data_IF_036269027067
#
_entry.id   IF_036269027067
#
_cell.length_a   1.000
_cell.length_b   1.000
_cell.length_c   1.000
_cell.angle_alpha   90.00
_cell.angle_beta   90.00
_cell.angle_gamma   90.00
#
_symmetry.space_group_name_H-M   'P 1'
#
loop_
_entity.id
_entity.type
_entity.pdbx_description
1 polymer ?
#
# COMPACT_ATOMS: atom_id res chain seq x y z
N UNK A 1 -16.57 -16.65 -6.91
CA UNK A 1 -15.07 -16.22 -7.13
C UNK A 1 -14.04 -16.80 -6.63
N UNK A 2 -13.13 -17.18 -7.39
CA UNK A 2 -11.67 -17.72 -6.91
C UNK A 2 -10.91 -16.62 -5.70
N UNK A 3 -10.60 -16.71 -4.79
CA UNK A 3 -9.86 -15.90 -3.73
C UNK A 3 -8.72 -15.95 -3.73
N UNK A 4 -8.48 -14.68 -3.92
CA UNK A 4 -7.08 -13.97 -4.31
C UNK A 4 -5.62 -14.24 -2.97
N UNK A 5 -4.73 -14.57 -3.21
CA UNK A 5 -3.85 -15.37 -1.82
C UNK A 5 -3.49 -13.38 -1.40
N UNK A 6 -3.83 -13.78 -0.09
CA UNK A 6 -3.38 -12.76 0.83
C UNK A 6 -2.42 -11.98 0.28
N UNK A 7 -1.82 -10.78 0.66
CA UNK A 7 -0.32 -10.39 0.45
C UNK A 7 -0.32 -9.02 1.94
N UNK A 8 1.19 -9.82 2.57
CA UNK A 8 1.69 -8.96 3.37
C UNK A 8 2.69 -7.96 3.16
N UNK A 9 2.41 -6.62 3.29
CA UNK A 9 3.60 -5.72 2.42
C UNK A 9 4.04 -4.76 3.73
N UNK A 10 4.98 -4.66 4.36
CA UNK A 10 5.57 -4.65 5.47
C UNK A 10 5.86 -2.85 4.75
N UNK A 11 5.61 -1.73 6.10
CA UNK A 11 5.75 -0.85 5.26
C UNK A 11 7.33 -0.26 6.00
N UNK A 12 8.60 0.28 4.93
CA UNK A 12 9.15 0.58 5.09
C UNK A 12 9.44 1.81 6.28
N UNK A 13 8.54 2.89 6.00
CA UNK A 13 8.63 4.12 6.80
C UNK A 13 9.16 3.29 8.44
N UNK A 14 8.50 2.40 8.76
CA UNK A 14 9.00 1.95 10.31
C UNK A 14 10.18 1.11 10.33
N UNK A 15 10.66 0.78 9.35
CA UNK A 15 12.58 0.20 9.41
C UNK A 15 13.46 1.38 9.82
N UNK A 16 14.26 0.30 10.33
CA UNK A 16 15.68 1.37 10.35
C UNK A 16 16.43 1.90 9.42
N UNK A 17 16.29 3.17 9.01
CA UNK A 17 16.78 3.33 7.51
C UNK A 17 18.01 3.58 7.16
N UNK A 18 18.85 3.53 8.16
CA UNK A 18 20.19 3.42 7.98
C UNK A 18 20.98 1.94 7.75
N UNK A 19 20.06 1.14 7.85
CA UNK A 19 19.96 -0.12 7.16
C UNK A 19 19.10 -0.59 6.43
N UNK A 20 18.42 0.28 5.36
CA UNK A 20 17.33 -0.38 4.67
C UNK A 20 17.49 -1.05 3.98
N UNK A 21 18.53 -1.55 3.05
CA UNK A 21 18.43 -2.92 2.46
C UNK A 21 18.14 -4.69 3.26
N UNK A 22 18.83 -4.20 4.34
CA UNK A 22 18.96 -5.51 5.50
C UNK A 22 17.78 -5.67 5.79
N UNK A 23 17.35 -4.48 6.40
CA UNK A 23 15.79 -4.99 6.79
C UNK A 23 14.80 -4.92 5.93
N UNK A 24 14.75 -4.67 4.68
CA UNK A 24 14.14 -5.01 3.20
C UNK A 24 14.18 -6.96 2.96
N UNK A 25 15.76 -6.96 3.38
CA UNK A 25 15.96 -8.63 2.54
C UNK A 25 15.18 -9.34 3.93
N UNK A 26 15.47 -8.98 5.49
CA UNK A 26 15.40 -9.52 6.63
C UNK A 26 13.40 -10.04 6.48
N UNK A 27 12.77 -8.91 6.30
CA UNK A 27 11.36 -9.10 6.34
C UNK A 27 10.84 -10.24 5.31
N UNK A 28 11.50 -9.71 3.78
CA UNK A 28 11.13 -10.50 2.74
C UNK A 28 11.57 -12.14 2.69
N UNK A 29 12.81 -12.73 3.69
CA UNK A 29 13.19 -13.75 4.01
C UNK A 29 11.96 -14.51 5.13
N UNK A 30 11.30 -13.14 5.89
CA UNK A 30 10.68 -13.67 6.77
C UNK A 30 9.05 -14.24 6.53
N UNK A 31 8.88 -14.22 5.23
CA UNK A 31 7.85 -14.37 4.54
C UNK A 31 6.87 -13.47 4.13
N UNK A 32 7.23 -11.68 3.91
CA UNK A 32 6.97 -11.05 3.59
C UNK A 32 6.80 -10.81 1.93
N UNK A 33 5.47 -10.42 1.47
CA UNK A 33 5.19 -10.66 0.13
C UNK A 33 5.88 -9.50 -0.80
N UNK A 34 5.72 -8.31 -0.43
CA UNK A 34 5.53 -6.49 -0.88
C UNK A 34 6.47 -5.96 -0.37
N UNK A 35 7.29 -5.02 -0.91
CA UNK A 35 7.92 -4.02 0.35
C UNK A 35 6.42 -2.95 -0.18
N UNK A 36 6.31 -2.25 0.74
CA UNK A 36 5.70 -0.89 1.04
C UNK A 36 5.97 0.47 1.26
N UNK A 37 6.63 1.46 0.51
CA UNK A 37 7.10 2.20 0.21
C UNK A 37 6.38 3.61 0.21
N UNK A 38 6.44 4.47 1.26
CA UNK A 38 5.82 5.02 1.92
C UNK A 38 6.35 6.60 1.28
N UNK A 39 6.09 7.71 0.47
CA UNK A 39 7.10 8.47 -0.22
C UNK A 39 6.12 9.97 0.20
N UNK A 40 6.37 10.64 1.31
CA UNK A 40 5.83 12.05 1.85
C UNK A 40 6.66 12.97 1.11
N UNK A 41 6.10 13.96 1.07
CA UNK A 41 7.15 15.63 0.74
C UNK A 41 6.80 16.66 1.71
N UNK A 42 6.33 16.54 2.80
CA UNK A 42 6.05 17.64 3.87
C UNK A 42 5.42 18.82 3.19
N UNK A 43 4.14 18.65 2.57
CA UNK A 43 2.95 19.14 1.78
C UNK A 43 2.05 19.17 1.85
N UNK A 44 1.97 17.55 1.14
CA UNK A 44 0.74 16.88 1.55
C UNK A 44 0.45 16.63 3.02
N UNK A 45 1.27 15.97 2.95
CA UNK A 45 1.37 15.14 4.48
C UNK A 45 2.40 16.22 5.48
N UNK A 46 2.11 16.19 6.92
CA UNK A 46 2.84 17.07 7.60
C UNK A 46 4.30 16.49 8.12
N UNK A 47 5.03 15.42 6.79
CA UNK A 47 6.06 14.76 7.60
C UNK A 47 6.59 14.67 5.77
N UNK A 48 8.28 14.65 6.09
CA UNK A 48 9.16 13.75 5.12
C UNK A 48 9.91 12.48 4.93
N UNK A 49 9.69 11.84 4.04
CA UNK A 49 10.07 10.58 3.98
C UNK A 49 12.22 10.75 3.24
N UNK A 50 11.17 9.53 1.99
CA UNK A 50 12.52 9.27 0.76
C UNK A 50 11.91 9.42 -0.45
N UNK A 51 12.59 9.89 -1.48
CA UNK A 51 12.22 10.04 -2.89
C UNK A 51 12.69 8.65 -3.41
N UNK A 52 12.67 8.95 -5.25
CA UNK A 52 13.16 7.94 -5.85
C UNK A 52 14.56 6.74 -6.29
N UNK A 53 15.18 8.00 -5.61
CA UNK A 53 16.77 7.27 -5.40
C UNK A 53 16.55 6.40 -4.43
N UNK A 54 16.10 6.15 -3.19
CA UNK A 54 15.76 5.15 -2.27
C UNK A 54 15.48 3.73 -3.28
N UNK A 55 14.60 3.83 -4.26
CA UNK A 55 13.36 2.82 -4.41
C UNK A 55 15.02 2.24 -5.56
N UNK A 56 15.71 3.32 -6.30
CA UNK A 56 16.36 2.43 -7.26
C UNK A 56 17.35 2.05 -6.64
N UNK A 57 17.94 2.20 -5.50
CA UNK A 57 19.12 2.02 -4.09
C UNK A 57 18.70 0.56 -3.68
N UNK A 58 17.37 0.17 -3.59
CA UNK A 58 16.88 -1.12 -3.07
C UNK A 58 16.89 -2.32 -4.34
N UNK A 59 16.48 -1.68 -5.27
CA UNK A 59 16.20 -2.31 -6.85
C UNK A 59 18.26 -2.70 -7.29
N UNK A 60 18.54 -1.85 -7.19
CA UNK A 60 20.30 -1.96 -6.81
C UNK A 60 21.06 -2.97 -6.12
N UNK A 61 20.76 -2.85 -4.99
CA UNK A 61 20.72 -3.82 -3.95
C UNK A 61 20.43 -5.25 -3.78
N UNK A 62 19.33 -5.53 -4.54
CA UNK A 62 19.09 -7.04 -5.52
C UNK A 62 17.57 -7.44 -4.92
N UNK A 63 17.05 -6.20 -4.30
CA UNK A 63 15.53 -6.66 -3.21
C UNK A 63 14.79 -7.07 -5.20
N UNK A 64 13.95 -8.90 -5.13
CA UNK A 64 13.12 -8.73 -6.30
C UNK A 64 11.03 -8.87 -6.10
N UNK A 65 11.14 -8.28 -4.73
CA UNK A 65 9.62 -8.01 -4.75
C UNK A 65 9.32 -7.32 -4.99
N UNK A 66 8.01 -7.25 -5.66
CA UNK A 66 7.64 -5.73 -6.13
C UNK A 66 7.55 -4.51 -4.89
N UNK A 67 8.05 -3.46 -5.79
CA UNK A 67 7.61 -2.50 -4.80
C UNK A 67 6.63 -1.58 -4.39
N UNK A 68 5.96 -1.12 -4.09
CA UNK A 68 4.32 -0.78 -3.93
C UNK A 68 5.02 0.66 -3.33
N UNK A 69 4.87 1.43 -4.31
CA UNK A 69 4.63 2.98 -3.66
C UNK A 69 3.48 3.99 -3.85
N UNK A 70 3.51 4.13 -2.70
CA UNK A 70 2.30 5.28 -2.13
C UNK A 70 3.17 6.30 -1.93
N UNK A 71 2.33 7.60 -2.88
CA UNK A 71 2.89 8.76 -2.90
C UNK A 71 1.60 9.89 -2.46
N UNK A 72 2.08 10.07 -1.33
CA UNK A 72 1.74 11.64 -0.33
C UNK A 72 2.59 12.70 -0.73
N UNK A 73 2.01 13.26 -1.90
CA UNK A 73 2.54 14.00 -2.34
C UNK A 73 1.34 15.25 -3.52
N UNK A 74 2.07 16.35 -3.54
CA UNK A 74 0.97 17.11 -4.54
C UNK A 74 1.87 18.26 -4.99
N UNK A 75 1.82 18.49 -6.18
CA UNK A 75 1.13 17.87 -7.52
C UNK A 75 1.77 16.38 -7.50
N UNK A 76 1.35 15.31 -8.23
CA UNK A 76 1.94 13.81 -8.13
C UNK A 76 2.57 13.73 -9.48
N UNK A 77 2.04 14.01 -10.68
CA UNK A 77 2.86 13.56 -12.07
C UNK A 77 4.09 13.68 -12.24
N UNK A 78 4.80 14.13 -11.56
CA UNK A 78 6.22 14.20 -11.91
C UNK A 78 6.68 13.32 -11.04
N UNK A 79 6.60 13.36 -9.61
CA UNK A 79 7.07 12.12 -8.86
C UNK A 79 6.41 10.89 -8.95
N UNK A 80 5.75 10.57 -10.23
CA UNK A 80 5.56 9.70 -10.83
C UNK A 80 6.50 8.93 -11.87
N UNK A 81 6.61 10.23 -12.58
CA UNK A 81 7.90 9.76 -13.79
C UNK A 81 9.24 9.27 -13.00
N UNK A 82 9.67 10.34 -12.08
CA UNK A 82 10.48 9.72 -11.04
C UNK A 82 10.59 8.32 -10.39
N UNK A 83 9.52 7.35 -10.26
CA UNK A 83 9.31 6.49 -9.49
C UNK A 83 9.32 5.07 -10.82
N UNK A 84 8.90 5.96 -11.94
CA UNK A 84 8.62 4.78 -12.93
C UNK A 84 10.32 4.29 -13.31
N UNK A 85 11.33 5.39 -13.54
CA UNK A 85 12.70 5.20 -13.79
C UNK A 85 13.29 4.41 -12.71
N UNK A 86 12.53 4.82 -11.41
CA UNK A 86 13.45 3.98 -10.57
C UNK A 86 12.81 2.60 -10.18
N UNK A 87 12.06 2.10 -10.97
CA UNK A 87 11.66 0.69 -11.08
C UNK A 87 10.80 0.13 -10.27
N UNK A 88 9.49 1.13 -9.62
CA UNK A 88 8.76 1.25 -8.75
C UNK A 88 7.65 0.04 -9.80
N UNK A 89 7.40 -1.01 -9.11
CA UNK A 89 5.93 -1.85 -9.56
C UNK A 89 4.87 -1.42 -9.52
N UNK A 90 4.47 -0.97 -8.67
CA UNK A 90 3.22 -0.61 -8.09
C UNK A 90 2.90 0.92 -7.81
N UNK A 91 2.19 1.49 -8.46
CA UNK A 91 2.41 3.11 -8.18
C UNK A 91 1.00 3.81 -7.76
N UNK A 92 0.73 4.25 -6.38
CA UNK A 92 -0.51 4.47 -6.05
C UNK A 92 -0.43 6.25 -5.42
N UNK A 93 -1.42 6.87 -6.06
CA UNK A 93 -1.66 7.93 -5.72
C UNK A 93 -2.78 8.81 -5.06
N UNK A 94 -3.48 9.97 -4.24
CA UNK A 94 -4.16 10.26 -3.53
C UNK A 94 -4.92 11.12 -4.74
N UNK A 95 -5.99 10.97 -4.68
CA UNK A 95 -6.92 11.50 -5.56
C UNK A 95 -7.31 13.11 -6.49
N UNK A 96 -6.90 13.59 -5.19
CA UNK A 96 -7.11 14.94 -4.74
C UNK A 96 -5.58 16.11 -4.95
N UNK A 97 -4.60 14.67 -4.78
CA UNK A 97 -3.46 15.35 -5.81
C UNK A 97 -3.37 15.36 -7.01
N UNK A 98 -4.08 15.02 -7.68
CA UNK A 98 -3.81 15.12 -9.05
C UNK A 98 -5.50 16.03 -10.02
N UNK A 99 -4.91 16.65 -10.25
CA UNK A 99 -5.66 17.83 -11.06
C UNK A 99 -6.40 16.74 -12.70
N UNK A 100 -5.97 16.04 -12.82
CA UNK A 100 -6.64 14.71 -14.09
C UNK A 100 -6.22 13.23 -14.20
N UNK A 101 -6.85 12.73 -12.64
CA UNK A 101 -6.99 11.45 -12.48
C UNK A 101 -6.80 10.85 -13.64
N UNK A 102 -7.51 10.34 -14.27
CA UNK A 102 -7.44 9.73 -15.45
C UNK A 102 -5.95 9.76 -16.22
N UNK A 103 -5.83 11.08 -16.54
CA UNK A 103 -4.31 11.02 -17.10
C UNK A 103 -3.42 10.66 -16.15
N UNK A 104 -3.11 11.09 -15.22
CA UNK A 104 -2.23 10.02 -13.63
C UNK A 104 -2.19 8.82 -13.83
N UNK A 105 -3.35 7.99 -14.05
CA UNK A 105 -3.58 6.72 -13.90
C UNK A 105 -2.79 6.27 -14.89
N UNK A 106 -3.05 6.74 -16.24
CA UNK A 106 -2.36 6.44 -17.70
C UNK A 106 -0.92 6.27 -17.75
N UNK A 107 -0.89 7.54 -17.38
CA UNK A 107 0.98 7.71 -16.93
C UNK A 107 1.74 6.89 -16.56
N UNK A 108 0.79 6.20 -15.10
CA UNK A 108 1.77 5.03 -14.41
C UNK A 108 1.21 3.49 -15.63
N UNK A 109 0.79 3.34 -15.82
CA UNK A 109 0.17 2.30 -16.64
C UNK A 109 1.33 2.39 -17.78
N UNK A 110 1.50 3.33 -18.66
CA UNK A 110 2.37 3.62 -19.99
C UNK A 110 3.76 3.65 -19.34
N UNK A 111 4.07 3.64 -18.66
CA UNK A 111 5.68 3.51 -18.00
C UNK A 111 5.70 1.70 -17.29
N UNK A 112 4.65 1.07 -17.48
CA UNK A 112 4.85 -0.36 -17.21
C UNK A 112 4.70 -0.59 -15.56
N UNK A 113 4.25 0.56 -14.74
CA UNK A 113 3.80 -0.05 -13.37
C UNK A 113 2.46 0.07 -13.23
N UNK A 114 1.48 -0.96 -12.16
CA UNK A 114 0.65 -1.11 -12.03
C UNK A 114 -0.16 0.02 -10.89
N UNK A 115 -1.23 0.70 -11.24
CA UNK A 115 -1.98 1.86 -11.16
C UNK A 115 -3.04 2.05 -10.19
N UNK A 116 -2.66 2.77 -9.41
CA UNK A 116 -4.33 2.89 -8.32
C UNK A 116 -4.28 4.08 -7.07
N UNK A 117 -5.60 4.20 -6.47
CA UNK A 117 -5.68 5.14 -6.40
C UNK A 117 -5.82 5.04 -4.66
N UNK A 118 -5.50 6.06 -3.63
CA UNK A 118 -5.34 5.95 -2.45
C UNK A 118 -6.71 6.96 -1.74
N UNK A 119 -7.39 5.85 -0.70
CA UNK A 119 -8.43 7.12 -0.15
C UNK A 119 -7.98 7.26 1.60
N UNK A 120 -7.95 8.32 1.77
CA UNK A 120 -7.76 9.18 3.29
C UNK A 120 -9.08 8.65 3.66
N UNK A 121 -9.45 8.39 5.48
CA UNK A 121 -10.39 7.59 5.95
C UNK A 121 -12.02 8.22 5.25
N UNK A 122 -11.80 10.14 5.85
CA UNK A 122 -13.12 10.37 4.58
C UNK A 122 -13.22 11.10 3.56
N UNK A 123 -12.52 10.48 2.46
CA UNK A 123 -12.62 10.68 1.22
C UNK A 123 -13.38 9.74 0.32
N UNK A 124 -14.42 9.85 0.20
CA UNK A 124 -15.48 8.70 -0.38
C UNK A 124 -15.12 7.71 -1.93
N UNK A 125 -15.92 6.95 -1.97
CA UNK A 125 -14.82 6.25 -3.16
C UNK A 125 -15.49 6.49 -4.95
N UNK A 126 -15.96 7.45 -4.72
CA UNK A 126 -16.92 8.05 -5.99
C UNK A 126 -16.02 8.57 -7.15
N UNK A 127 -14.40 8.90 -6.78
CA UNK A 127 -13.63 8.98 -7.58
C UNK A 127 -13.16 7.86 -8.30
N UNK A 128 -13.47 6.84 -8.23
CA UNK A 128 -13.68 5.34 -9.11
C UNK A 128 -14.47 5.24 -9.82
N UNK A 129 -15.41 6.29 -10.16
CA UNK A 129 -16.82 6.08 -11.14
C UNK A 129 -16.42 6.06 -12.68
N UNK A 130 -15.26 7.01 -13.00
CA UNK A 130 -14.85 6.96 -14.11
C UNK A 130 -13.94 6.47 -14.26
N UNK A 131 -12.53 5.51 -13.40
CA UNK A 131 -11.54 5.33 -13.98
C UNK A 131 -11.33 3.82 -13.74
N UNK A 132 -12.31 3.36 -13.19
CA UNK A 132 -12.07 1.89 -12.44
C UNK A 132 -11.49 0.84 -13.52
N UNK A 133 -11.62 1.29 -14.86
CA UNK A 133 -11.24 0.02 -15.73
C UNK A 133 -8.83 0.65 -16.03
N UNK A 134 -9.01 1.84 -15.46
CA UNK A 134 -7.55 1.92 -15.22
C UNK A 134 -6.59 1.91 -14.12
N UNK A 135 -7.86 1.12 -12.67
CA UNK A 135 -7.31 1.06 -11.56
C UNK A 135 -7.10 -0.70 -11.04
N UNK A 136 -5.62 -1.05 -11.02
CA UNK A 136 -4.82 -2.39 -10.84
C UNK A 136 -4.86 -2.64 -9.04
N UNK A 137 -4.76 -1.02 -8.33
CA UNK A 137 -5.10 -1.51 -6.60
C UNK A 137 -5.73 0.13 -6.04
N UNK A 138 -6.32 -0.45 -5.22
CA UNK A 138 -7.23 0.71 -4.53
C UNK A 138 -6.77 -0.24 -2.85
N UNK A 139 -6.12 0.91 -2.33
CA UNK A 139 -5.51 1.35 -1.06
C UNK A 139 -6.62 2.79 -0.44
N UNK A 140 -6.83 1.43 1.00
CA UNK A 140 -7.44 2.13 1.94
C UNK A 140 -7.12 2.73 3.04
N UNK A 141 -6.92 4.14 3.04
CA UNK A 141 -6.22 4.54 4.66
C UNK A 141 -7.19 4.27 5.56
N UNK A 142 -6.82 3.29 6.86
CA UNK A 142 -7.26 3.32 8.09
C UNK A 142 -6.85 3.94 8.98
N UNK A 143 -5.91 5.44 8.69
CA UNK A 143 -5.79 6.87 9.93
C UNK A 143 -5.32 7.65 8.66
N UNK A 144 -5.38 9.08 9.11
CA UNK A 144 -4.86 9.98 8.20
C UNK A 144 -3.33 9.69 8.22
N UNK A 145 -2.97 9.79 6.94
CA UNK A 145 -1.61 9.72 6.31
C UNK A 145 -0.54 10.46 7.01
N UNK A 146 0.79 10.44 7.03
CA UNK A 146 1.89 11.14 7.68
C UNK A 146 2.59 10.42 8.69
N UNK A 147 2.25 9.46 9.67
CA UNK A 147 3.07 8.64 10.74
C UNK A 147 3.07 7.61 10.74
N UNK A 148 3.60 7.00 11.09
CA UNK A 148 3.28 5.58 11.70
C UNK A 148 2.52 5.42 13.01
N UNK A 149 2.15 4.32 13.40
CA UNK A 149 2.39 3.54 14.78
C UNK A 149 0.80 3.83 15.41
N UNK A 150 0.02 4.90 14.05
CA UNK A 150 -1.55 4.82 14.79
C UNK A 150 -2.75 4.11 14.84
N UNK A 151 -3.91 4.19 15.72
CA UNK A 151 -4.43 3.23 15.60
C UNK A 151 -5.84 3.17 14.55
N UNK A 152 -5.85 1.85 14.19
CA UNK A 152 -6.89 1.39 12.83
C UNK A 152 -8.21 2.42 13.33
N UNK A 153 -8.68 2.96 12.60
CA UNK A 153 -10.23 3.64 12.58
C UNK A 153 -11.14 2.62 12.01
N UNK A 154 -12.33 2.61 12.86
CA UNK A 154 -12.70 1.16 12.62
C UNK A 154 -13.79 1.39 11.31
N UNK A 155 -14.77 2.73 11.26
CA UNK A 155 -15.31 2.57 9.90
C UNK A 155 -14.85 2.36 9.00
N UNK A 156 -13.32 1.80 8.96
CA UNK A 156 -12.79 1.77 7.68
C UNK A 156 -13.25 0.63 7.21
N UNK A 157 -13.69 -0.08 8.46
CA UNK A 157 -14.21 -1.72 7.45
C UNK A 157 -15.68 -1.66 6.86
N UNK A 158 -16.28 -1.02 7.33
CA UNK A 158 -17.49 -0.82 6.11
C UNK A 158 -17.13 -0.30 5.06
N UNK A 159 -16.03 0.79 4.53
CA UNK A 159 -15.22 1.24 3.64
C UNK A 159 -14.71 0.26 2.71
N UNK A 160 -14.06 -0.81 3.23
CA UNK A 160 -13.95 -2.06 2.93
C UNK A 160 -14.57 -2.55 2.24
N UNK A 161 -15.78 -3.01 3.04
CA UNK A 161 -16.82 -3.87 2.23
C UNK A 161 -17.75 -3.23 1.12
N UNK A 162 -17.60 -1.66 1.25
CA UNK A 162 -17.78 -0.96 0.00
C UNK A 162 -17.17 -1.16 -1.67
N UNK A 163 -15.96 -1.09 -0.79
CA UNK A 163 -14.86 -1.15 -2.02
C UNK A 163 -14.73 -2.66 -2.39
N UNK A 164 -15.12 -3.41 -1.96
CA UNK A 164 -14.78 -5.08 -1.99
C UNK A 164 -16.37 -4.99 -3.52
N UNK A 165 -17.45 -4.77 -2.66
CA UNK A 165 -18.60 -4.47 -4.00
C UNK A 165 -18.54 -3.96 -5.18
N UNK A 166 -17.84 -2.89 -4.93
CA UNK A 166 -17.58 -2.66 -6.25
C UNK A 166 -16.42 -3.16 -6.68
N UNK A 167 -15.50 -3.59 -6.39
CA UNK A 167 -14.36 -4.42 -7.58
C UNK A 167 -15.12 -6.00 -7.62
N UNK A 168 -15.70 -6.72 -6.93
CA UNK A 168 -16.63 -7.86 -7.11
C UNK A 168 -17.52 -7.28 -8.67
N UNK A 169 -18.38 -6.54 -8.45
CA UNK A 169 -19.83 -6.44 -9.36
C UNK A 169 -18.86 -5.71 -11.01
N UNK A 170 -17.54 -5.02 -10.92
CA UNK A 170 -17.25 -4.96 -11.91
C UNK A 170 -16.08 -5.85 -12.95
N UNK A 171 -16.20 -7.48 -12.01
CA UNK A 171 -15.76 -8.14 -13.13
C UNK A 171 -13.91 -7.92 -12.98
N UNK A 172 -13.45 -7.37 -12.67
CA UNK A 172 -12.36 -7.15 -12.53
C UNK A 172 -11.05 -7.25 -11.56
N UNK A 173 -10.09 -7.50 -12.33
CA UNK A 173 -8.67 -8.21 -11.08
C UNK A 173 -8.28 -6.68 -10.60
N UNK A 174 -8.82 -6.52 -9.34
CA UNK A 174 -8.30 -4.86 -8.54
C UNK A 174 -8.33 -5.71 -7.02
N UNK A 175 -6.68 -5.29 -6.37
CA UNK A 175 -6.28 -5.72 -5.12
C UNK A 175 -6.59 -4.46 -4.34
N UNK A 176 -7.18 -4.90 -3.39
CA UNK A 176 -7.78 -4.16 -2.08
C UNK A 176 -6.73 -4.39 -1.51
N UNK A 177 -6.11 -2.82 -0.54
CA UNK A 177 -5.11 -3.10 0.09
C UNK A 177 -5.42 -1.94 1.36
N UNK A 178 -4.98 -1.79 2.77
CA UNK A 178 -5.40 -1.33 3.39
C UNK A 178 -3.87 -1.24 4.36
N UNK A 179 -4.41 0.49 4.42
CA UNK A 179 -3.12 0.73 5.68
C UNK A 179 -3.42 1.77 6.98
N UNK A 180 -2.67 1.14 8.11
CA UNK A 180 -2.74 1.90 9.15
C UNK A 180 -3.86 0.67 10.15
N UNK A 181 -2.55 0.94 11.47
CA UNK A 181 -3.01 0.38 12.60
C UNK A 181 -3.07 -0.92 12.22
N UNK A 182 -2.69 -2.07 11.24
CA UNK A 182 -2.65 -3.08 11.41
C UNK A 182 -1.57 -3.92 11.49
N UNK A 183 -2.27 -5.02 12.51
CA UNK A 183 -1.56 -6.15 12.83
C UNK A 183 -2.24 -7.61 13.32
N UNK A 184 -1.54 -8.71 14.08
CA UNK A 184 -2.17 -9.55 14.46
C UNK A 184 -3.56 -9.66 15.04
N UNK A 185 -3.80 -8.76 16.10
CA UNK A 185 -4.83 -8.56 16.75
C UNK A 185 -6.49 -8.07 16.00
N UNK A 186 -5.69 -7.63 14.73
CA UNK A 186 -6.88 -6.48 13.79
C UNK A 186 -7.33 -7.19 12.35
N UNK A 187 -6.32 -7.86 11.87
CA UNK A 187 -5.67 -8.31 10.68
C UNK A 187 -7.14 -9.46 9.99
N UNK A 188 -7.33 -10.23 10.87
CA UNK A 188 -8.40 -11.28 10.48
C UNK A 188 -9.97 -10.44 9.91
N UNK A 189 -10.14 -9.66 11.35
CA UNK A 189 -11.44 -9.14 10.62
C UNK A 189 -11.21 -7.73 9.81
N UNK A 190 -9.84 -7.13 9.25
CA UNK A 190 -10.02 -6.39 8.06
C UNK A 190 -9.98 -7.37 6.76
N UNK A 191 -9.22 -8.54 6.71
CA UNK A 191 -9.68 -9.28 5.82
C UNK A 191 -11.15 -9.89 5.37
N UNK A 192 -11.53 -10.29 6.74
CA UNK A 192 -13.14 -10.61 6.10
C UNK A 192 -13.87 -9.19 5.91
N UNK A 193 -13.70 -8.48 5.97
CA UNK A 193 -13.98 -7.00 5.27
C UNK A 193 -14.30 -7.02 3.74
N UNK A 194 -12.94 -7.43 3.52
CA UNK A 194 -12.67 -7.50 1.80
C UNK A 194 -11.32 -7.31 1.49
N UNK A 195 -10.31 -6.63 2.72
CA UNK A 195 -9.21 -6.28 2.28
C UNK A 195 -8.33 -8.14 1.90
N UNK A 196 -7.42 -7.59 0.62
CA UNK A 196 -6.75 -8.75 0.39
C UNK A 196 -5.42 -8.20 0.36
N UNK A 197 -4.65 -7.30 0.77
CA UNK A 197 -3.23 -6.86 0.85
C UNK A 197 -3.30 -5.80 2.43
N UNK A 198 -2.10 -6.22 3.10
CA UNK A 198 -2.20 -5.93 3.96
C UNK A 198 -0.91 -5.12 3.97
N UNK A 199 -0.77 -3.20 4.97
CA UNK A 199 0.35 -3.33 5.14
C UNK A 199 0.40 -3.04 6.82
N UNK A 200 1.67 -3.34 6.68
CA UNK A 200 2.08 -4.00 8.29
C UNK A 200 3.53 -2.64 8.81
N UNK A 201 3.35 -1.71 9.23
CA UNK A 201 4.43 -1.16 9.69
C UNK A 201 5.32 -1.44 11.01
N UNK A 202 4.86 -0.85 12.07
CA UNK A 202 5.56 -1.09 13.79
C UNK A 202 5.08 -2.34 14.15
N UNK A 203 3.78 -3.08 13.78
CA UNK A 203 3.53 -4.35 14.18
C UNK A 203 4.58 -5.45 14.06
N UNK A 204 5.66 -5.09 13.08
CA UNK A 204 6.59 -6.04 11.99
C UNK A 204 7.81 -5.55 12.20
N UNK A 205 8.09 -4.13 12.22
CA UNK A 205 9.45 -3.67 12.57
C UNK A 205 9.78 -3.26 13.92
N UNK A 206 8.26 -3.28 14.75
CA UNK A 206 8.67 -2.93 16.22
C UNK A 206 9.09 -4.45 16.99
N UNK A 207 8.76 -5.37 16.20
CA UNK A 207 9.00 -6.97 16.57
C UNK A 207 10.35 -6.99 16.75
N UNK A 208 11.20 -8.22 17.53
CA UNK A 208 12.83 -8.28 17.31
C UNK A 208 12.46 -9.86 16.49
N UNK A 209 11.63 -10.36 16.22
CA UNK A 209 11.35 -11.45 14.95
C UNK A 209 10.63 -11.25 14.03
N UNK A 210 10.52 -11.00 13.09
CA UNK A 210 9.84 -10.68 11.68
C UNK A 210 8.92 -11.91 11.61
N UNK A 211 9.79 -12.85 11.43
CA UNK A 211 8.86 -14.26 10.62
C UNK A 211 7.93 -14.39 12.19
N UNK A 212 7.85 -14.39 13.42
CA UNK A 212 6.85 -14.51 14.26
C UNK A 212 5.63 -14.00 14.06
N UNK A 213 6.06 -12.24 13.71
CA UNK A 213 4.56 -11.83 13.36
C UNK A 213 3.96 -12.16 12.04
N UNK A 214 4.59 -11.77 11.27
CA UNK A 214 4.48 -12.50 9.97
C UNK A 214 3.09 -13.67 9.75
N UNK A 215 3.86 -14.58 10.90
CA UNK A 215 3.36 -16.34 10.84
C UNK A 215 2.29 -16.06 11.63
N UNK A 216 2.11 -15.22 12.93
CA UNK A 216 0.82 -15.25 13.32
C UNK A 216 -0.34 -14.16 12.46
N UNK A 217 0.37 -13.47 11.42
CA UNK A 217 -0.52 -12.78 10.58
C UNK A 217 -0.92 -13.53 9.57
N UNK A 218 -0.82 -14.08 9.46
CA UNK A 218 -1.00 -15.17 8.13
C UNK A 218 -1.76 -16.20 8.67
N UNK A 219 -1.66 -16.87 10.03
CA UNK A 219 -2.72 -17.38 10.48
C UNK A 219 -3.52 -16.94 11.09
N UNK A 220 -3.85 -15.87 11.57
CA UNK A 220 -4.79 -14.99 11.07
C UNK A 220 -5.94 -14.83 10.10
N UNK A 221 -5.50 -14.45 9.24
CA UNK A 221 -5.77 -14.35 7.66
C UNK A 221 -6.47 -15.93 7.24
N UNK A 222 -5.94 -16.64 7.69
CA UNK A 222 -6.02 -17.92 7.10
C UNK A 222 -7.62 -18.65 7.18
N UNK A 223 -7.92 -18.18 8.46
CA UNK A 223 -9.59 -18.33 9.36
C UNK A 223 -10.47 -18.15 8.57
N UNK A 224 -9.89 -16.77 7.84
CA UNK A 224 -11.78 -16.03 7.23
C UNK A 224 -11.90 -16.73 6.14
N UNK A 225 -10.66 -17.35 5.32
CA UNK A 225 -11.16 -18.29 4.05
C UNK A 225 -11.55 -19.82 4.63
#
# INVERSE_FOLDING_TARGET
SMSKPYLIAPSILSADFARLGEEVEKVLAAGADVVHFDVMDNHYVPNLTFGAGICKALKNYGIKAPIDVHLMVSPVDRMIGDFLEAGADIITFHPEASDHIDRSLQLIKSGGAKAGLVFNPATPLHYLDYVLDKVDQILLMSVNPGFGGQKFIPMTLEKLRQARQIIDASGRDIRLEVDGGVGPANIGEIAAAGADMFVAGSAIFGQPDYKTVIDQMRAEVAKVN
#
